data_IF_314989400151
#
_entry.id   IF_314989400151
#
_cell.length_a   1.000
_cell.length_b   1.000
_cell.length_c   1.000
_cell.angle_alpha   90.00
_cell.angle_beta   90.00
_cell.angle_gamma   90.00
#
_symmetry.space_group_name_H-M   'P 1'
#
loop_
_entity.id
_entity.type
_entity.pdbx_description
1 polymer ?
#
# COMPACT_ATOMS: atom_id res chain seq x y z
N UNK A 1 20.98 -12.93 -0.04
CA UNK A 1 19.88 -11.51 0.30
C UNK A 1 19.29 -10.98 -0.84
N UNK A 2 18.05 -10.94 -1.22
CA UNK A 2 17.42 -10.31 -1.96
C UNK A 2 16.47 -9.04 -1.83
N UNK A 3 17.27 -7.71 -1.90
CA UNK A 3 17.05 -6.67 -1.34
C UNK A 3 16.26 -5.94 -2.38
N UNK A 4 15.27 -5.65 -1.79
CA UNK A 4 14.14 -4.74 -3.01
C UNK A 4 14.20 -3.39 -2.12
N UNK A 5 14.70 -2.12 -2.80
CA UNK A 5 14.18 -1.06 -2.67
C UNK A 5 13.23 -0.53 -3.03
N UNK A 6 12.05 0.51 -2.64
CA UNK A 6 10.54 0.98 -3.64
C UNK A 6 11.57 2.73 -3.51
N UNK A 7 10.79 3.41 -4.61
CA UNK A 7 10.67 4.84 -4.42
C UNK A 7 9.19 4.85 -4.94
N UNK A 8 8.38 5.96 -4.20
CA UNK A 8 6.52 6.30 -4.21
C UNK A 8 7.23 7.42 -4.78
N UNK A 9 6.36 8.10 -6.32
CA UNK A 9 5.85 9.64 -6.36
C UNK A 9 5.04 9.56 -6.26
N UNK A 10 3.79 10.50 -5.51
CA UNK A 10 2.66 11.16 -5.98
C UNK A 10 1.99 12.11 -5.39
N UNK A 11 1.07 12.38 -5.44
CA UNK A 11 0.24 13.48 -4.83
C UNK A 11 -0.96 13.24 -3.52
N UNK A 12 -1.38 13.67 -2.60
CA UNK A 12 -2.57 13.84 -1.69
C UNK A 12 -2.73 14.98 -1.73
N UNK A 13 -3.95 14.90 -1.48
CA UNK A 13 -4.97 16.10 -1.01
C UNK A 13 -6.36 15.74 -0.04
N UNK A 14 -6.32 16.45 0.79
CA UNK A 14 -6.88 16.53 1.71
C UNK A 14 -8.32 17.75 1.90
N UNK A 15 -9.28 17.49 2.41
CA UNK A 15 -10.00 18.65 2.55
C UNK A 15 -11.39 18.24 3.00
N UNK A 16 -11.43 19.63 3.98
CA UNK A 16 -12.35 19.40 5.31
C UNK A 16 -13.77 19.93 5.07
N UNK A 17 -14.64 19.69 5.62
CA UNK A 17 -15.74 20.35 5.37
C UNK A 17 -16.81 19.23 6.08
N UNK A 18 -18.08 20.18 6.76
CA UNK A 18 -18.83 19.61 7.98
C UNK A 18 -19.83 18.47 6.91
N UNK A 19 -20.54 17.89 7.21
CA UNK A 19 -21.67 17.10 7.00
C UNK A 19 -22.91 16.67 8.29
N UNK A 20 -23.50 17.85 7.85
CA UNK A 20 -24.75 18.28 8.77
C UNK A 20 -24.41 18.77 9.99
N UNK A 21 -24.24 18.36 11.16
CA UNK A 21 -23.37 18.72 12.55
C UNK A 21 -22.19 18.23 13.01
N UNK A 22 -21.58 17.45 12.55
CA UNK A 22 -20.60 16.76 12.18
C UNK A 22 -19.25 17.09 10.96
N UNK A 23 -17.98 17.52 12.14
CA UNK A 23 -16.65 17.76 11.14
C UNK A 23 -16.23 16.42 10.35
N UNK A 24 -16.18 16.73 8.62
CA UNK A 24 -15.68 15.25 8.52
C UNK A 24 -14.65 15.89 7.36
N UNK A 25 -13.36 15.28 6.96
CA UNK A 25 -12.60 15.14 6.24
C UNK A 25 -12.18 14.58 4.96
N UNK A 26 -12.48 14.43 3.54
CA UNK A 26 -12.26 13.69 2.46
C UNK A 26 -10.45 13.38 2.12
N UNK A 27 -10.09 12.51 2.30
CA UNK A 27 -8.44 12.43 1.55
C UNK A 27 -8.32 11.59 0.80
N UNK A 28 -7.44 11.76 -0.34
CA UNK A 28 -7.61 11.02 -1.43
C UNK A 28 -5.67 11.14 -1.80
N UNK A 29 -5.15 9.77 -2.45
CA UNK A 29 -4.31 10.06 -3.16
C UNK A 29 -3.96 9.10 -4.10
N UNK A 30 -3.14 9.37 -5.15
CA UNK A 30 -2.43 8.97 -6.43
C UNK A 30 -1.02 8.77 -6.56
N UNK A 31 -0.26 7.14 -6.80
CA UNK A 31 1.19 7.60 -6.73
C UNK A 31 1.61 6.37 -7.94
N UNK A 32 3.02 6.51 -8.21
CA UNK A 32 3.58 5.80 -9.16
C UNK A 32 4.76 4.85 -7.79
N UNK A 33 4.90 3.77 -7.56
CA UNK A 33 6.10 2.67 -6.52
C UNK A 33 6.91 2.25 -7.86
N UNK A 34 8.14 2.60 -7.82
CA UNK A 34 9.37 1.78 -8.86
C UNK A 34 9.67 1.08 -7.53
N UNK A 35 9.79 -0.17 -8.22
CA UNK A 35 11.31 -0.88 -7.16
C UNK A 35 12.14 -1.03 -8.01
N UNK A 36 13.54 -0.84 -6.96
CA UNK A 36 14.95 -1.07 -7.52
C UNK A 36 15.42 -2.61 -7.20
N UNK A 37 16.44 -3.15 -8.22
CA UNK A 37 17.11 -4.57 -7.64
C UNK A 37 16.53 -5.28 -8.32
N UNK A 38 16.98 -6.66 -8.11
CA UNK A 38 16.80 -8.29 -8.50
C UNK A 38 15.45 -8.23 -7.86
N UNK A 39 14.26 -8.17 -9.05
CA UNK A 39 12.90 -8.19 -8.90
C UNK A 39 13.09 -9.43 -9.36
N UNK A 40 13.68 -10.63 -9.50
CA UNK A 40 13.77 -11.62 -9.86
C UNK A 40 14.41 -12.37 -8.16
N UNK A 41 13.66 -13.00 -7.68
CA UNK A 41 14.14 -13.61 -6.75
C UNK A 41 14.56 -14.95 -6.95
N UNK A 42 16.35 -15.20 -7.07
CA UNK A 42 17.06 -16.78 -7.23
C UNK A 42 17.19 -17.31 -6.53
N UNK A 43 17.11 -18.41 -5.97
CA UNK A 43 17.18 -19.29 -4.90
C UNK A 43 18.35 -20.19 -4.90
N UNK A 44 19.22 -20.51 -5.06
CA UNK A 44 20.38 -21.83 -5.01
C UNK A 44 19.60 -23.21 -4.28
N UNK A 45 19.35 -23.90 -4.62
CA UNK A 45 19.04 -25.45 -3.96
C UNK A 45 20.20 -26.64 -4.39
N UNK A 46 19.85 -27.42 -3.67
CA UNK A 46 21.14 -28.63 -3.86
C UNK A 46 20.08 -29.87 -3.43
N UNK A 47 20.13 -30.72 -3.86
CA UNK A 47 20.15 -32.03 -3.32
C UNK A 47 21.00 -32.53 -2.65
N UNK A 48 21.26 -33.39 -1.56
CA UNK A 48 22.20 -34.20 -0.80
C UNK A 48 23.06 -34.66 -1.56
N UNK A 49 24.32 -34.39 -1.98
CA UNK A 49 25.51 -35.01 -2.82
C UNK A 49 24.53 -34.66 -4.20
N UNK A 50 24.37 -34.04 -4.84
CA UNK A 50 24.26 -33.18 -5.95
C UNK A 50 24.75 -32.01 -6.20
N UNK A 51 24.81 -31.46 -7.26
CA UNK A 51 24.69 -29.97 -7.80
C UNK A 51 24.07 -29.19 -7.55
N UNK A 52 24.73 -27.80 -6.58
CA UNK A 52 23.84 -26.94 -6.94
C UNK A 52 22.69 -26.12 -8.26
N UNK A 53 21.38 -25.82 -8.20
CA UNK A 53 20.35 -25.33 -9.43
C UNK A 53 20.22 -24.02 -8.76
N UNK A 54 19.70 -23.42 -9.28
CA UNK A 54 18.84 -21.98 -9.04
C UNK A 54 17.55 -22.16 -9.33
N UNK A 55 16.71 -22.05 -8.75
CA UNK A 55 15.32 -21.70 -9.29
C UNK A 55 14.83 -19.88 -8.97
N UNK A 56 14.38 -19.44 -10.02
CA UNK A 56 13.95 -17.73 -9.83
C UNK A 56 12.14 -18.41 -9.55
N UNK A 57 11.84 -17.35 -8.61
CA UNK A 57 10.61 -17.31 -7.74
C UNK A 57 9.70 -16.23 -8.41
N UNK A 58 8.62 -16.27 -8.57
CA UNK A 58 7.93 -14.75 -8.91
C UNK A 58 7.78 -13.25 -8.77
N UNK A 59 8.39 -12.64 -9.93
CA UNK A 59 9.26 -11.79 -9.95
C UNK A 59 8.02 -10.23 -9.18
N UNK A 60 8.51 -9.41 -8.84
CA UNK A 60 7.98 -8.55 -7.83
C UNK A 60 7.72 -7.55 -9.02
N UNK A 61 6.69 -7.00 -8.92
CA UNK A 61 6.57 -5.92 -10.17
C UNK A 61 6.93 -4.89 -9.83
N UNK A 62 8.14 -4.38 -11.08
CA UNK A 62 8.74 -3.02 -10.92
C UNK A 62 8.05 -1.91 -11.08
N UNK A 63 7.21 -1.74 -10.94
CA UNK A 63 6.01 -0.74 -11.49
C UNK A 63 5.40 -1.08 -11.08
N UNK A 64 4.39 0.08 -10.33
CA UNK A 64 2.81 -0.50 -9.74
C UNK A 64 2.17 1.64 -9.11
N UNK A 65 1.28 1.35 -10.03
CA UNK A 65 0.09 2.29 -9.41
C UNK A 65 -0.64 2.21 -8.25
N UNK A 66 -0.80 3.04 -7.18
CA UNK A 66 -0.71 3.07 -5.75
C UNK A 66 -2.01 4.77 -5.96
N UNK A 67 -2.88 3.80 -5.11
CA UNK A 67 -4.22 4.65 -5.05
C UNK A 67 -4.73 4.74 -3.66
N UNK A 68 -4.91 5.91 -2.95
CA UNK A 68 -6.23 5.63 -1.71
C UNK A 68 -7.12 6.69 -2.09
N UNK A 69 -8.13 6.25 -1.41
CA UNK A 69 -9.72 7.54 -0.61
C UNK A 69 -10.32 6.78 0.50
N UNK A 70 -10.04 8.16 0.93
CA UNK A 70 -10.86 7.90 2.69
C UNK A 70 -11.28 9.34 3.39
N UNK A 71 -12.65 8.40 3.84
CA UNK A 71 -13.31 9.56 4.82
C UNK A 71 -13.08 9.66 6.66
N UNK A 72 -12.31 10.29 7.26
CA UNK A 72 -12.72 10.97 8.69
C UNK A 72 -13.90 11.31 8.95
N UNK A 73 -14.72 11.02 9.78
CA UNK A 73 -15.87 11.80 10.82
C UNK A 73 -15.30 11.90 12.47
N UNK A 74 -15.62 13.17 12.13
CA UNK A 74 -15.39 13.49 14.11
C UNK A 74 -17.02 13.27 14.34
N UNK A 75 -17.11 12.00 15.43
CA UNK A 75 -18.19 11.74 15.50
C UNK A 75 -18.55 12.87 16.96
N UNK A 76 -17.65 12.82 18.17
CA UNK A 76 -17.46 13.85 18.98
C UNK A 76 -16.09 14.72 19.02
N UNK A 77 -15.88 15.59 19.77
CA UNK A 77 -14.49 16.39 19.81
C UNK A 77 -13.37 15.34 20.50
N UNK A 78 -13.88 14.19 21.00
CA UNK A 78 -12.65 12.87 21.33
C UNK A 78 -12.87 11.77 20.58
N UNK A 79 -13.68 11.42 19.66
CA UNK A 79 -14.29 10.08 18.52
C UNK A 79 -13.83 10.55 17.55
N UNK A 80 -13.12 9.86 16.40
CA UNK A 80 -13.11 10.12 15.24
C UNK A 80 -13.38 8.18 14.39
N UNK A 81 -14.23 8.78 13.79
CA UNK A 81 -14.16 7.23 12.97
C UNK A 81 -13.71 7.46 11.28
N UNK A 82 -12.90 6.55 11.14
CA UNK A 82 -12.30 6.83 9.43
C UNK A 82 -12.37 5.73 9.16
N UNK A 83 -12.93 5.38 7.24
CA UNK A 83 -12.73 4.69 6.59
C UNK A 83 -11.85 5.02 5.62
N UNK A 84 -11.31 3.57 4.95
CA UNK A 84 -10.25 3.73 3.94
C UNK A 84 -10.05 2.67 2.97
N UNK A 85 -9.57 3.35 1.93
CA UNK A 85 -9.47 2.79 0.60
C UNK A 85 -8.32 2.64 0.41
N UNK A 86 -7.96 1.59 -0.25
CA UNK A 86 -6.07 0.99 -0.71
C UNK A 86 -6.12 0.46 -1.79
N UNK A 87 -5.68 1.08 -2.72
CA UNK A 87 -5.68 0.00 -3.87
C UNK A 87 -3.63 0.49 -4.71
N UNK A 88 -3.30 -1.09 -5.09
CA UNK A 88 -2.38 -1.70 -5.83
C UNK A 88 -2.57 -2.21 -7.32
N UNK A 89 -1.67 -1.93 -8.30
CA UNK A 89 -2.27 -2.01 -9.33
C UNK A 89 -0.76 -1.73 -9.98
N UNK A 90 -0.10 -3.27 -10.49
CA UNK A 90 0.80 -3.74 -10.94
C UNK A 90 0.89 -4.45 -12.24
N UNK A 91 1.68 -4.86 -13.21
CA UNK A 91 1.76 -5.85 -14.13
C UNK A 91 0.99 -6.92 -14.11
N UNK A 92 1.87 -7.84 -12.84
CA UNK A 92 1.27 -9.17 -12.86
C UNK A 92 0.81 -9.48 -10.91
N UNK A 93 0.16 -8.23 -10.56
CA UNK A 93 -0.62 -8.09 -9.31
C UNK A 93 -1.36 -7.20 -9.18
N UNK A 94 -1.97 -7.51 -8.10
CA UNK A 94 -3.24 -6.19 -7.68
C UNK A 94 -3.10 -6.75 -6.79
N UNK A 95 -3.38 -5.79 -5.45
CA UNK A 95 -3.84 -5.75 -4.61
C UNK A 95 -5.05 -4.62 -3.78
N UNK A 96 -6.01 -4.89 -3.31
CA UNK A 96 -6.80 -4.38 -3.04
C UNK A 96 -7.16 -3.79 -1.07
N UNK A 97 -7.44 -2.77 -0.29
CA UNK A 97 -7.42 -3.05 0.92
C UNK A 97 -8.33 -2.06 1.89
N UNK A 98 -9.38 -2.61 2.26
CA UNK A 98 -10.39 -1.61 3.08
C UNK A 98 -9.85 -1.57 4.40
N UNK A 99 -9.98 -0.54 5.13
CA UNK A 99 -9.55 -0.23 6.43
C UNK A 99 -10.69 0.41 7.43
N UNK A 100 -11.26 0.06 8.44
CA UNK A 100 -12.20 1.17 9.24
C UNK A 100 -11.35 0.94 10.85
N UNK A 101 -11.45 2.58 11.17
CA UNK A 101 -10.63 2.84 12.36
C UNK A 101 -11.66 3.31 13.38
N UNK A 102 -11.61 3.29 14.50
CA UNK A 102 -12.40 3.78 15.28
C UNK A 102 -11.04 4.59 16.23
N UNK A 103 -10.89 6.19 16.36
CA UNK A 103 -9.73 6.18 17.19
C UNK A 103 -10.37 7.57 18.55
N UNK A 104 -10.41 6.82 19.56
CA UNK A 104 -10.59 8.16 21.07
C UNK A 104 -9.55 8.38 21.72
N UNK A 105 -9.61 9.81 22.40
CA UNK A 105 -8.90 10.44 23.12
C UNK A 105 -9.52 10.51 24.43
N UNK A 106 -8.61 9.60 25.55
CA UNK A 106 -9.20 10.04 26.95
C UNK A 106 -8.77 11.47 27.37
#
# INVERSE_FOLDING_TARGET
>A
SSDTTFTTIGLRASTAFPLGSVNTTARGGIGWRHAFGDVVPETALAFTGGSSFAVEGTPIAKNAAVFEAGIDVNLTDKATIGLTYKGQLASDAQEHGFNAKLSVRF
#
